data_IF_714231310462
#
_entry.id   IF_714231310462
#
_cell.length_a   1.000
_cell.length_b   1.000
_cell.length_c   1.000
_cell.angle_alpha   90.00
_cell.angle_beta   90.00
_cell.angle_gamma   90.00
#
_symmetry.space_group_name_H-M   'P 1'
#
loop_
_entity.id
_entity.type
_entity.pdbx_description
1 polymer ?
#
# COMPACT_ATOMS: atom_id res chain seq x y z
N UNK A 1 27.89 12.00 8.63
CA UNK A 1 26.70 12.36 7.75
C UNK A 1 25.27 12.11 8.39
N UNK A 2 24.63 12.78 9.05
CA UNK A 2 23.11 12.83 9.52
C UNK A 2 22.62 13.07 8.40
N UNK A 3 21.77 11.47 8.44
CA UNK A 3 20.60 11.31 7.86
C UNK A 3 19.38 12.04 8.16
N UNK A 4 19.31 13.29 8.03
CA UNK A 4 17.55 13.86 8.13
C UNK A 4 16.67 13.28 7.11
N UNK A 5 15.74 12.60 8.21
CA UNK A 5 14.45 11.88 7.50
C UNK A 5 13.89 12.97 8.20
N UNK A 6 13.24 13.76 7.51
CA UNK A 6 12.83 15.07 8.00
C UNK A 6 11.62 14.57 8.74
N UNK A 7 11.91 15.78 9.66
CA UNK A 7 10.35 14.84 10.45
C UNK A 7 9.23 15.95 10.09
N UNK A 8 8.13 14.83 9.82
CA UNK A 8 6.89 15.33 9.12
C UNK A 8 6.75 14.70 8.06
N UNK A 9 7.60 14.31 7.27
CA UNK A 9 7.16 14.39 5.44
C UNK A 9 6.39 12.74 5.66
N UNK A 10 5.19 12.79 4.12
CA UNK A 10 4.07 12.04 4.62
C UNK A 10 4.57 10.43 4.56
N UNK A 11 3.88 9.64 5.13
CA UNK A 11 4.16 8.03 5.18
C UNK A 11 3.13 7.49 4.51
N UNK A 12 3.42 6.32 3.06
CA UNK A 12 2.52 5.43 2.65
C UNK A 12 2.55 4.10 2.84
N UNK A 13 1.31 3.56 3.30
CA UNK A 13 1.66 2.24 3.08
C UNK A 13 1.03 1.43 1.46
N UNK A 14 1.51 0.19 1.48
CA UNK A 14 1.12 -0.45 0.19
C UNK A 14 0.53 -1.64 0.72
N UNK A 15 -0.72 -2.24 0.67
CA UNK A 15 -1.08 -3.48 0.70
C UNK A 15 -1.44 -4.01 -0.28
N UNK A 16 -0.97 -5.54 -0.79
CA UNK A 16 -0.91 -5.91 -2.18
C UNK A 16 -1.61 -7.70 -1.33
N UNK A 17 -2.92 -7.72 -1.77
CA UNK A 17 -3.45 -8.76 -1.41
C UNK A 17 -3.82 -9.63 -2.67
N UNK A 18 -4.16 -11.25 -2.64
CA UNK A 18 -4.59 -11.51 -3.93
C UNK A 18 -5.47 -11.03 -4.55
N UNK A 19 -6.77 -9.91 -4.22
CA UNK A 19 -7.42 -9.87 -5.07
C UNK A 19 -7.69 -8.29 -5.15
N UNK A 20 -7.26 -7.79 -4.33
CA UNK A 20 -6.98 -5.80 -4.13
C UNK A 20 -5.62 -5.06 -4.03
N UNK A 21 -5.46 -4.57 -4.22
CA UNK A 21 -4.16 -3.50 -3.73
C UNK A 21 -4.22 -2.09 -3.52
N UNK A 22 -3.96 -1.49 -1.97
CA UNK A 22 -4.63 -0.47 -1.33
C UNK A 22 -3.29 0.88 -1.11
N UNK A 23 -3.18 1.51 -1.42
CA UNK A 23 -2.39 2.77 -1.37
C UNK A 23 -3.23 3.43 0.06
N UNK A 24 -2.57 3.59 1.41
CA UNK A 24 -3.17 4.77 1.91
C UNK A 24 -2.02 5.69 2.72
N UNK A 25 -1.60 7.14 2.58
CA UNK A 25 -0.80 7.92 2.35
C UNK A 25 -1.33 8.50 4.08
N UNK A 26 -0.68 8.98 4.97
CA UNK A 26 -0.92 9.48 6.28
C UNK A 26 0.20 10.60 6.12
N UNK A 27 0.01 11.35 6.28
CA UNK A 27 0.44 12.55 7.33
C UNK A 27 0.67 12.19 8.83
N UNK A 28 1.62 12.28 8.57
CA UNK A 28 2.80 11.77 10.04
C UNK A 28 2.92 13.32 10.75
N UNK A 29 3.13 14.42 10.78
CA UNK A 29 3.58 15.80 11.20
C UNK A 29 3.10 15.92 12.74
N UNK A 30 1.84 15.28 12.56
CA UNK A 30 1.19 14.92 13.99
C UNK A 30 1.36 13.86 14.67
N UNK A 31 0.88 14.09 16.24
CA UNK A 31 0.88 12.91 17.04
C UNK A 31 0.23 11.48 16.36
N UNK A 32 -0.82 11.87 15.89
CA UNK A 32 -1.85 10.66 15.53
C UNK A 32 -1.99 10.88 13.64
N UNK A 33 -1.25 9.56 13.27
CA UNK A 33 -1.07 9.99 11.44
C UNK A 33 -2.59 10.31 11.18
N UNK A 34 -2.71 10.68 10.05
CA UNK A 34 -4.06 11.12 9.47
C UNK A 34 -4.02 10.48 7.98
N UNK A 35 -5.16 9.73 7.69
CA UNK A 35 -4.88 9.59 6.03
C UNK A 35 -5.33 10.55 5.21
N UNK A 36 -4.54 10.41 4.33
CA UNK A 36 -4.92 12.09 3.17
C UNK A 36 -4.85 11.16 2.00
N UNK A 37 -5.07 10.09 1.50
CA UNK A 37 -5.05 9.27 0.76
C UNK A 37 -5.52 7.95 1.13
N UNK A 38 -6.43 7.79 0.05
CA UNK A 38 -7.05 5.87 0.75
C UNK A 38 -7.70 5.36 -0.72
N UNK A 39 -6.48 4.24 -1.61
CA UNK A 39 -6.77 4.31 -3.04
C UNK A 39 -6.86 2.98 -2.99
N UNK A 40 -8.24 2.08 -3.21
CA UNK A 40 -8.31 0.36 -3.72
C UNK A 40 -8.68 0.42 -4.82
N UNK A 41 -7.46 -0.55 -5.40
CA UNK A 41 -7.82 -1.60 -6.46
C UNK A 41 -7.58 -2.53 -6.71
N UNK A 42 -9.37 -3.12 -7.73
CA UNK A 42 -9.19 -4.85 -8.04
C UNK A 42 -8.36 -5.47 -8.67
N UNK A 43 -7.45 -5.87 -8.06
CA UNK A 43 -6.48 -6.59 -9.07
C UNK A 43 -6.41 -7.92 -9.42
N UNK A 44 -7.16 -8.94 -8.72
CA UNK A 44 -7.42 -10.66 -8.94
C UNK A 44 -6.16 -11.00 -9.82
N UNK A 45 -5.06 -10.66 -8.66
CA UNK A 45 -3.61 -11.56 -8.30
C UNK A 45 -3.45 -12.70 -8.43
N UNK A 46 -4.59 -13.44 -7.17
CA UNK A 46 -5.16 -14.83 -6.90
C UNK A 46 -5.74 -15.58 -7.57
N UNK A 47 -6.69 -15.15 -8.81
CA UNK A 47 -8.05 -15.42 -9.42
C UNK A 47 -7.53 -17.24 -9.50
N UNK A 48 -6.37 -17.75 -10.57
CA UNK A 48 -6.14 -18.50 -11.04
C UNK A 48 -5.19 -19.54 -10.11
N UNK A 49 -4.44 -19.04 -9.03
CA UNK A 49 -3.84 -19.65 -8.18
C UNK A 49 -3.89 -21.30 -7.54
N UNK A 50 -4.98 -21.25 -7.55
CA UNK A 50 -5.73 -22.55 -7.02
C UNK A 50 -5.14 -23.53 -8.31
N UNK A 51 -5.43 -23.85 -9.37
CA UNK A 51 -5.42 -24.25 -10.53
C UNK A 51 -4.08 -23.85 -11.01
N UNK A 52 -3.35 -23.02 -11.51
CA UNK A 52 -2.12 -22.53 -12.05
C UNK A 52 -1.02 -22.82 -11.20
N UNK A 53 -1.23 -22.61 -9.66
CA UNK A 53 0.04 -22.22 -8.97
C UNK A 53 0.80 -20.80 -9.14
N UNK A 54 -0.02 -19.94 -10.22
CA UNK A 54 1.08 -18.72 -10.07
C UNK A 54 -0.12 -17.72 -10.38
N UNK A 55 0.79 -16.62 -9.95
CA UNK A 55 -0.65 -15.62 -10.21
C UNK A 55 -0.87 -15.06 -11.96
N UNK A 56 -1.68 -14.55 -11.44
CA UNK A 56 -2.91 -14.00 -12.87
C UNK A 56 -1.93 -12.90 -13.60
N UNK A 57 -1.57 -13.49 -14.69
CA UNK A 57 -1.12 -12.03 -15.49
C UNK A 57 -1.67 -11.00 -16.25
N UNK A 58 -3.16 -11.26 -16.33
CA UNK A 58 -3.39 -9.44 -16.26
C UNK A 58 -4.14 -9.09 -15.31
#
# INVERSE_FOLDING_TARGET
MLNTKAEGSPAAVIDVGSNSVRLVVYDVARRVPTPVFNEKVLCGLGRDIDSTGRLDPE
#
